data_IF_129279301758
#
_entry.id   IF_129279301758
#
_cell.length_a   1.000
_cell.length_b   1.000
_cell.length_c   1.000
_cell.angle_alpha   90.00
_cell.angle_beta   90.00
_cell.angle_gamma   90.00
#
_symmetry.space_group_name_H-M   'P 1'
#
loop_
_entity.id
_entity.type
_entity.pdbx_description
1 polymer ?
#
# COMPACT_ATOMS: atom_id res chain seq x y z
N UNK A 1 6.70 -30.20 15.19
CA UNK A 1 6.96 -28.64 15.74
C UNK A 1 7.88 -27.95 14.35
N UNK A 2 7.30 -26.99 14.10
CA UNK A 2 8.23 -26.19 12.89
C UNK A 2 8.83 -25.30 13.25
N UNK A 3 9.93 -24.88 13.36
CA UNK A 3 10.71 -23.84 13.63
C UNK A 3 10.69 -22.45 12.39
N UNK A 4 9.73 -21.64 13.05
CA UNK A 4 9.53 -20.67 12.10
C UNK A 4 10.83 -19.82 12.65
N UNK A 5 11.82 -19.50 11.47
CA UNK A 5 12.67 -18.71 11.55
C UNK A 5 12.47 -17.32 11.10
N UNK A 6 12.35 -16.34 12.13
CA UNK A 6 12.12 -14.92 12.04
C UNK A 6 13.67 -14.53 11.04
N UNK A 7 13.43 -13.30 9.74
CA UNK A 7 14.65 -13.14 8.87
C UNK A 7 15.54 -12.36 9.55
N UNK A 8 16.81 -12.73 9.66
CA UNK A 8 17.62 -11.72 10.02
C UNK A 8 18.47 -11.36 8.63
N UNK A 9 18.55 -10.02 8.60
CA UNK A 9 19.84 -9.61 7.95
C UNK A 9 20.86 -9.14 8.46
N UNK A 10 22.34 -9.66 8.17
CA UNK A 10 23.45 -9.15 8.99
C UNK A 10 24.55 -9.22 7.83
N UNK A 11 24.53 -7.63 7.56
CA UNK A 11 25.91 -7.12 7.10
C UNK A 11 27.06 -7.26 7.86
N UNK A 12 28.07 -8.20 6.87
CA UNK A 12 29.12 -8.46 7.31
C UNK A 12 30.51 -7.40 7.43
N UNK A 13 31.16 -6.93 8.27
CA UNK A 13 32.19 -6.18 7.95
C UNK A 13 33.37 -6.84 8.73
N UNK A 14 34.34 -7.64 8.73
CA UNK A 14 35.47 -8.05 9.09
C UNK A 14 36.20 -6.98 9.24
N UNK A 15 37.30 -6.18 9.34
CA UNK A 15 38.01 -6.90 10.97
C UNK A 15 39.17 -5.52 11.70
N UNK A 16 39.33 -5.77 13.07
CA UNK A 16 40.44 -5.63 13.18
C UNK A 16 40.63 -5.82 14.79
N UNK A 17 41.52 -6.48 14.98
CA UNK A 17 41.74 -6.93 16.35
C UNK A 17 42.56 -5.76 17.70
N UNK A 18 42.03 -5.93 18.73
CA UNK A 18 43.15 -5.37 19.86
C UNK A 18 42.36 -5.71 21.20
N UNK A 19 42.82 -6.50 22.27
CA UNK A 19 42.85 -7.28 23.12
C UNK A 19 42.67 -6.18 24.66
N UNK A 20 41.47 -6.43 24.97
CA UNK A 20 41.07 -5.74 26.71
C UNK A 20 40.20 -7.00 27.36
N UNK A 21 40.31 -6.89 28.58
CA UNK A 21 39.98 -7.77 29.25
C UNK A 21 38.50 -8.10 29.01
N UNK A 22 37.67 -9.67 29.60
CA UNK A 22 36.52 -10.05 29.68
C UNK A 22 35.67 -9.40 30.49
N UNK A 23 34.85 -7.95 30.49
CA UNK A 23 33.45 -7.80 30.62
C UNK A 23 32.12 -8.78 30.63
N UNK A 24 32.11 -9.44 31.05
CA UNK A 24 31.04 -10.29 31.11
C UNK A 24 29.75 -9.85 29.63
N UNK A 25 30.07 -10.27 28.69
CA UNK A 25 29.02 -10.23 27.67
C UNK A 25 27.67 -10.47 27.95
N UNK A 26 26.77 -9.39 28.80
CA UNK A 26 25.08 -9.97 28.69
C UNK A 26 25.00 -10.16 27.40
N UNK A 27 25.01 -11.70 27.59
CA UNK A 27 24.32 -12.15 26.18
C UNK A 27 23.29 -11.45 25.89
N UNK A 28 22.81 -10.87 24.35
CA UNK A 28 21.89 -9.98 24.64
C UNK A 28 20.30 -10.91 24.21
N UNK A 29 19.62 -10.17 25.04
CA UNK A 29 18.22 -11.40 25.64
C UNK A 29 17.85 -11.38 23.71
N UNK A 30 17.83 -12.90 23.48
CA UNK A 30 17.37 -12.85 22.02
C UNK A 30 15.84 -11.61 22.04
N UNK A 31 15.33 -11.09 20.94
CA UNK A 31 14.55 -10.09 20.73
C UNK A 31 13.38 -10.95 20.77
N UNK A 32 12.41 -10.57 21.73
CA UNK A 32 10.89 -11.42 22.48
C UNK A 32 10.21 -11.13 20.86
N UNK A 33 9.46 -12.46 20.33
CA UNK A 33 8.88 -12.04 18.78
C UNK A 33 7.52 -12.21 19.43
N UNK A 34 6.57 -11.09 18.54
CA UNK A 34 5.50 -10.65 18.79
C UNK A 34 4.83 -10.85 17.40
N UNK A 35 3.63 -11.88 17.63
CA UNK A 35 2.58 -12.13 16.46
C UNK A 35 1.80 -11.23 16.80
N UNK A 36 1.90 -10.93 15.44
CA UNK A 36 0.63 -9.81 14.93
C UNK A 36 -0.10 -10.57 14.24
N UNK A 37 -1.64 -10.53 14.42
CA UNK A 37 -3.05 -11.51 13.59
C UNK A 37 -4.17 -10.05 13.16
N UNK A 38 -4.51 -10.48 11.80
CA UNK A 38 -5.27 -9.48 11.00
C UNK A 38 -6.17 -9.88 11.10
N UNK A 39 -7.24 -10.02 11.84
CA UNK A 39 -8.85 -10.73 12.24
C UNK A 39 -9.82 -9.73 12.05
N UNK A 40 -9.44 -8.89 11.30
CA UNK A 40 -10.30 -7.73 10.58
C UNK A 40 -10.61 -8.08 9.17
N UNK A 41 -11.72 -7.22 8.76
CA UNK A 41 -12.44 -7.27 7.20
C UNK A 41 -11.30 -5.91 6.46
N UNK A 42 -10.27 -5.65 6.90
CA UNK A 42 -9.16 -4.55 6.50
C UNK A 42 -8.13 -5.39 6.39
N UNK A 43 -7.43 -4.73 5.21
CA UNK A 43 -5.70 -5.36 5.47
C UNK A 43 -5.00 -4.11 6.15
N UNK A 44 -3.59 -4.65 7.13
CA UNK A 44 -2.97 -3.73 7.71
C UNK A 44 -1.71 -3.77 7.26
N UNK A 45 -1.39 -2.75 6.43
CA UNK A 45 -0.14 -1.98 5.82
C UNK A 45 1.03 -2.43 6.41
N UNK A 46 0.84 -1.16 7.89
CA UNK A 46 2.11 -1.12 8.85
C UNK A 46 1.36 -0.94 9.55
N UNK A 47 2.70 -0.97 11.31
CA UNK A 47 2.44 -0.73 12.23
C UNK A 47 3.50 0.01 12.54
N UNK A 48 3.08 1.77 13.20
CA UNK A 48 4.27 2.17 14.40
C UNK A 48 4.17 2.14 15.82
N UNK A 49 5.25 1.87 16.34
CA UNK A 49 5.60 2.04 17.50
C UNK A 49 6.04 3.30 18.28
N UNK A 50 5.30 4.12 19.15
CA UNK A 50 6.38 5.38 19.60
C UNK A 50 6.26 5.11 21.03
N UNK A 51 7.81 5.06 21.16
CA UNK A 51 7.41 5.73 23.20
C UNK A 51 8.55 6.77 23.11
N UNK A 52 7.44 7.74 23.78
CA UNK A 52 8.03 9.45 23.51
C UNK A 52 9.03 9.57 22.31
N UNK A 53 10.42 10.17 22.52
CA UNK A 53 10.93 10.75 21.15
C UNK A 53 11.22 9.37 19.69
N UNK A 54 11.24 8.09 20.20
CA UNK A 54 11.94 6.58 19.97
C UNK A 54 10.25 6.52 19.09
N UNK A 55 11.00 6.22 17.70
CA UNK A 55 9.63 5.96 16.83
C UNK A 55 10.43 4.03 16.37
N UNK A 56 9.68 3.09 15.97
CA UNK A 56 10.12 2.13 15.35
C UNK A 56 8.97 1.59 14.52
N UNK A 57 8.60 0.87 13.53
CA UNK A 57 7.99 1.18 12.47
C UNK A 57 8.15 -0.26 11.22
N UNK A 58 7.22 -0.90 11.46
CA UNK A 58 7.03 -2.34 10.61
C UNK A 58 5.65 -2.50 9.58
N UNK A 59 6.49 -2.80 8.08
CA UNK A 59 5.72 -2.71 7.03
C UNK A 59 5.10 -4.13 7.30
N UNK A 60 3.79 -4.63 6.55
CA UNK A 60 3.25 -5.84 7.30
C UNK A 60 2.43 -6.50 6.34
N UNK A 61 1.44 -5.36 5.01
CA UNK A 61 1.14 -6.13 3.99
C UNK A 61 0.08 -7.17 4.48
N UNK A 62 -0.44 -7.08 5.51
CA UNK A 62 -1.35 -8.27 5.45
C UNK A 62 -3.10 -7.92 5.22
N UNK A 63 -3.03 -8.95 4.53
CA UNK A 63 -5.00 -9.16 3.84
C UNK A 63 -5.68 -10.24 5.34
N UNK A 64 -6.84 -9.64 5.24
CA UNK A 64 -7.68 -10.39 6.39
C UNK A 64 -7.20 -12.02 6.29
N UNK A 65 -7.57 -12.39 7.51
CA UNK A 65 -6.81 -13.80 8.24
C UNK A 65 -5.25 -13.92 8.23
N UNK A 66 -4.54 -12.97 7.78
CA UNK A 66 -2.94 -13.22 7.88
C UNK A 66 -3.09 -13.07 9.02
N UNK A 67 -1.45 -13.70 9.27
CA UNK A 67 -0.80 -13.44 10.33
C UNK A 67 0.94 -13.78 9.93
N UNK A 68 1.56 -12.28 11.03
CA UNK A 68 3.11 -12.20 11.08
C UNK A 68 3.51 -12.20 12.32
N UNK A 69 5.00 -12.71 12.13
CA UNK A 69 5.57 -12.68 13.44
C UNK A 69 7.08 -11.38 13.24
N UNK A 70 7.13 -10.44 14.64
CA UNK A 70 7.85 -9.49 14.17
C UNK A 70 8.46 -9.19 15.70
N UNK A 71 9.34 -8.51 15.70
CA UNK A 71 10.44 -8.03 16.60
C UNK A 71 9.67 -7.41 17.75
N UNK A 72 9.55 -7.56 19.00
CA UNK A 72 8.44 -6.84 20.11
C UNK A 72 9.50 -6.12 20.73
N UNK A 73 9.02 -4.68 20.22
CA UNK A 73 9.77 -3.32 21.00
C UNK A 73 9.74 -3.57 22.35
N UNK A 74 9.03 -4.45 23.15
CA UNK A 74 9.33 -4.75 24.49
C UNK A 74 9.23 -3.35 25.76
N UNK A 75 8.43 -2.59 25.29
CA UNK A 75 7.96 -0.97 25.54
C UNK A 75 6.57 -1.34 25.79
N UNK A 76 6.18 0.11 26.93
CA UNK A 76 4.53 0.46 26.89
C UNK A 76 4.65 1.80 25.17
N UNK A 77 3.95 1.13 24.49
CA UNK A 77 3.75 2.48 23.48
C UNK A 77 2.70 3.14 22.92
N UNK A 78 2.76 4.08 21.92
CA UNK A 78 1.67 4.29 21.29
C UNK A 78 1.39 3.30 19.85
N UNK A 79 0.60 3.16 19.31
CA UNK A 79 0.50 2.22 18.13
C UNK A 79 -0.24 3.06 17.21
N UNK A 80 0.37 3.08 16.07
CA UNK A 80 -0.45 3.54 14.82
C UNK A 80 -0.57 2.34 13.87
N UNK A 81 -1.51 1.87 13.42
CA UNK A 81 -1.85 1.30 12.39
C UNK A 81 -2.53 1.54 11.31
N UNK A 82 -1.78 1.49 10.31
CA UNK A 82 -2.22 2.09 8.42
C UNK A 82 -3.39 0.53 8.07
N UNK A 83 -4.68 1.15 7.81
CA UNK A 83 -5.35 -0.34 7.38
C UNK A 83 -5.80 0.21 5.89
N UNK A 84 -4.67 1.61 5.17
CA UNK A 84 -5.29 1.77 3.69
C UNK A 84 -5.82 2.85 3.71
N UNK A 85 -6.96 2.83 4.21
CA UNK A 85 -8.42 3.82 4.48
C UNK A 85 -8.69 4.19 5.38
N UNK A 86 -7.74 4.12 6.92
CA UNK A 86 -7.88 4.46 8.05
C UNK A 86 -6.49 4.68 8.62
N UNK A 87 -6.35 5.19 9.69
CA UNK A 87 -5.19 5.28 10.55
C UNK A 87 -6.30 4.95 12.38
N UNK A 88 -5.76 3.45 12.50
CA UNK A 88 -6.25 3.60 13.89
C UNK A 88 -4.79 4.21 14.84
N UNK A 89 -5.52 4.37 15.62
CA UNK A 89 -4.53 4.80 17.15
C UNK A 89 -4.67 4.07 18.25
N UNK A 90 -3.93 3.51 19.43
CA UNK A 90 -3.91 2.78 20.54
C UNK A 90 -2.58 3.31 21.51
N UNK A 91 -3.28 3.86 22.69
CA UNK A 91 -2.13 4.51 23.11
C UNK A 91 -1.88 4.20 24.66
N UNK A 92 -0.71 4.19 24.77
CA UNK A 92 -0.12 3.04 25.93
C UNK A 92 0.11 1.46 26.09
N UNK A 93 0.18 0.87 24.77
CA UNK A 93 0.15 -0.34 24.54
C UNK A 93 1.14 -1.02 25.25
N UNK A 94 1.30 -2.09 26.32
CA UNK A 94 2.16 -2.75 27.27
C UNK A 94 2.89 -3.73 26.70
N UNK A 95 4.28 -3.84 25.70
CA UNK A 95 4.52 -4.81 24.85
C UNK A 95 5.22 -5.84 25.51
N UNK A 96 6.07 -5.14 27.11
CA UNK A 96 6.84 -5.97 27.28
C UNK A 96 6.88 -7.35 27.54
N UNK A 97 5.63 -7.94 28.29
CA UNK A 97 5.17 -8.98 28.36
C UNK A 97 3.91 -9.55 27.19
N UNK A 98 3.54 -9.00 25.99
CA UNK A 98 3.08 -9.09 25.11
C UNK A 98 3.77 -10.43 24.50
N UNK A 99 2.86 -11.21 24.33
CA UNK A 99 3.19 -12.85 23.19
C UNK A 99 2.32 -12.26 21.88
N UNK A 100 1.34 -11.99 21.87
CA UNK A 100 0.50 -11.43 20.55
C UNK A 100 -0.49 -10.37 20.74
N UNK A 101 -0.71 -9.69 19.56
CA UNK A 101 -1.25 -8.29 18.92
C UNK A 101 -2.70 -8.65 18.12
N UNK A 102 -3.74 -8.90 18.19
CA UNK A 102 -4.97 -9.43 17.52
C UNK A 102 -6.17 -8.31 16.98
N UNK A 103 -5.65 -7.83 16.23
CA UNK A 103 -6.82 -6.69 15.41
C UNK A 103 -8.19 -7.32 15.14
N UNK A 104 -8.90 -7.18 16.22
CA UNK A 104 -10.51 -8.34 16.37
C UNK A 104 -11.38 -7.21 15.17
N UNK A 105 -11.94 -8.03 14.75
CA UNK A 105 -13.00 -7.96 13.51
C UNK A 105 -14.35 -7.19 14.48
N UNK A 106 -14.85 -7.53 15.30
CA UNK A 106 -15.85 -6.90 16.30
C UNK A 106 -16.38 -5.54 16.35
N UNK A 107 -15.16 -5.04 16.34
CA UNK A 107 -15.01 -3.39 16.29
C UNK A 107 -14.58 -2.75 15.85
N UNK A 108 -14.70 -1.33 15.43
CA UNK A 108 -13.44 -0.36 14.74
C UNK A 108 -12.64 -0.39 15.68
N UNK A 109 -11.06 -0.03 14.84
CA UNK A 109 -9.56 0.03 16.19
C UNK A 109 -9.95 -0.71 17.40
N UNK A 110 -10.32 -2.18 17.05
CA UNK A 110 -10.17 -2.76 18.65
C UNK A 110 -8.54 -3.68 17.96
N UNK A 111 -8.36 -3.85 19.61
CA UNK A 111 -6.63 -5.09 19.40
C UNK A 111 -6.96 -5.24 20.61
N UNK A 112 -6.63 -7.06 20.53
CA UNK A 112 -6.50 -7.99 21.68
C UNK A 112 -5.37 -8.01 22.06
N UNK A 113 -4.84 -7.77 22.91
CA UNK A 113 -3.71 -7.56 23.56
C UNK A 113 -3.61 -9.11 24.59
N UNK A 114 -2.80 -10.12 24.25
CA UNK A 114 -2.13 -11.50 24.81
C UNK A 114 -1.12 -11.35 24.94
N UNK A 115 -1.04 -11.82 26.45
CA UNK A 115 0.42 -12.20 27.69
C UNK A 115 1.14 -13.33 27.73
N UNK A 116 2.21 -13.37 27.83
CA UNK A 116 2.95 -14.34 28.44
C UNK A 116 2.58 -15.05 29.57
N UNK A 117 2.17 -14.72 30.22
CA UNK A 117 0.97 -15.06 31.30
C UNK A 117 -0.30 -15.97 30.86
N UNK A 118 -0.67 -16.11 29.35
CA UNK A 118 -2.08 -16.09 29.28
C UNK A 118 -3.27 -15.01 29.19
N UNK A 119 -3.22 -14.12 29.75
CA UNK A 119 -4.31 -12.97 30.18
C UNK A 119 -4.15 -12.10 29.23
N UNK A 120 -5.32 -11.77 28.56
CA UNK A 120 -5.97 -11.04 27.25
C UNK A 120 -6.75 -10.25 27.72
N UNK A 121 -6.78 -9.11 26.86
CA UNK A 121 -7.82 -7.93 26.79
C UNK A 121 -8.02 -7.39 25.55
N UNK A 122 -9.11 -6.83 25.56
CA UNK A 122 -9.06 -5.73 24.91
C UNK A 122 -8.79 -4.70 25.22
N UNK A 123 -8.05 -3.49 23.96
CA UNK A 123 -7.49 -2.17 23.83
C UNK A 123 -8.77 -1.86 22.59
N UNK A 124 -9.61 -0.95 23.32
CA UNK A 124 -10.20 0.29 22.35
C UNK A 124 -9.06 1.25 21.73
N UNK A 125 -9.07 1.39 20.44
CA UNK A 125 -8.63 2.36 19.63
C UNK A 125 -9.49 3.54 18.98
N UNK A 126 -8.54 4.45 18.92
CA UNK A 126 -9.69 5.62 17.60
C UNK A 126 -9.25 5.21 16.24
N UNK A 127 -10.01 5.10 15.25
CA UNK A 127 -10.38 5.50 14.09
C UNK A 127 -10.30 7.05 13.46
N UNK A 128 -9.01 7.22 12.48
CA UNK A 128 -9.09 8.32 11.53
C UNK A 128 -9.48 7.91 10.21
N UNK A 129 -10.23 8.43 9.59
CA UNK A 129 -10.59 8.16 8.40
C UNK A 129 -9.51 8.66 7.34
N UNK A 130 -8.94 8.17 6.25
CA UNK A 130 -8.24 8.91 5.07
C UNK A 130 -9.13 9.11 4.19
N UNK A 131 -9.95 8.34 3.78
CA UNK A 131 -11.19 8.94 3.09
C UNK A 131 -11.98 10.12 3.86
N UNK A 132 -11.96 10.96 2.99
CA UNK A 132 -13.02 11.84 3.58
C UNK A 132 -14.50 11.62 3.03
N UNK A 133 -15.03 12.18 3.81
CA UNK A 133 -16.79 11.65 3.88
C UNK A 133 -17.46 12.20 2.57
N UNK A 134 -18.11 12.10 2.40
CA UNK A 134 -19.58 11.19 1.31
C UNK A 134 -20.05 12.90 0.84
N UNK A 135 -19.94 13.99 1.19
CA UNK A 135 -20.41 15.57 0.77
C UNK A 135 -18.63 16.20 0.36
N UNK A 136 -17.44 15.44 0.74
CA UNK A 136 -16.08 16.72 0.79
C UNK A 136 -16.03 16.06 -0.68
N UNK A 137 -15.66 17.97 -1.17
CA UNK A 137 -15.29 18.19 -1.82
C UNK A 137 -13.82 17.48 -1.96
N UNK A 138 -13.13 17.02 -3.08
CA UNK A 138 -11.75 16.66 -3.49
C UNK A 138 -10.80 17.88 -3.59
N UNK A 139 -9.56 17.83 -2.96
CA UNK A 139 -8.90 18.98 -2.36
C UNK A 139 -8.55 19.58 -3.81
N UNK A 140 -8.41 18.79 -4.79
CA UNK A 140 -8.19 18.89 -6.55
C UNK A 140 -8.80 17.89 -6.91
N UNK A 141 -8.81 18.30 -8.08
CA UNK A 141 -9.55 16.97 -9.09
C UNK A 141 -7.80 16.68 -10.04
N UNK A 142 -7.63 15.37 -10.19
CA UNK A 142 -6.86 15.26 -11.12
C UNK A 142 -7.14 14.76 -12.79
N UNK A 143 -7.38 16.02 -13.56
CA UNK A 143 -7.92 15.77 -15.01
C UNK A 143 -7.07 14.74 -15.97
N UNK A 144 -5.87 15.02 -15.35
CA UNK A 144 -4.57 14.19 -16.02
C UNK A 144 -3.21 13.94 -15.45
N UNK A 145 -2.81 12.73 -14.95
CA UNK A 145 -1.52 12.39 -15.18
C UNK A 145 -1.11 11.89 -16.10
N UNK A 146 0.58 12.80 -15.89
CA UNK A 146 1.08 12.69 -16.91
C UNK A 146 2.58 12.08 -16.73
N UNK A 147 3.28 11.76 -17.01
CA UNK A 147 4.99 11.11 -16.82
C UNK A 147 5.72 12.67 -16.79
N UNK A 148 6.75 12.54 -15.47
CA UNK A 148 7.57 13.92 -15.29
C UNK A 148 6.73 14.74 -14.24
N UNK A 149 5.59 14.42 -13.99
CA UNK A 149 4.96 15.32 -12.84
C UNK A 149 6.18 15.69 -11.65
N UNK A 150 5.75 16.58 -11.25
CA UNK A 150 6.72 17.02 -9.84
C UNK A 150 5.43 16.78 -8.85
N UNK A 151 5.71 16.56 -7.39
CA UNK A 151 5.10 17.26 -6.30
C UNK A 151 4.25 18.26 -6.24
N UNK A 152 4.91 19.13 -6.73
CA UNK A 152 4.05 20.26 -7.10
C UNK A 152 2.87 20.19 -7.91
N UNK A 153 3.68 19.51 -9.56
CA UNK A 153 2.18 19.30 -10.61
C UNK A 153 1.19 18.64 -9.46
N UNK A 154 0.95 17.86 -8.94
CA UNK A 154 0.37 17.34 -7.78
C UNK A 154 -0.70 18.27 -6.98
N UNK A 155 -1.30 19.16 -7.72
CA UNK A 155 -1.98 19.78 -7.09
C UNK A 155 -1.89 20.93 -6.33
N UNK A 156 -0.37 21.28 -6.62
CA UNK A 156 0.66 22.89 -6.16
C UNK A 156 0.53 23.41 -4.94
N UNK A 157 -0.28 23.34 -4.13
CA UNK A 157 -0.30 23.97 -2.70
C UNK A 157 -1.08 22.29 -1.43
N UNK A 158 -0.42 21.14 -1.91
CA UNK A 158 -0.31 20.34 -0.72
C UNK A 158 0.33 20.92 0.31
N UNK A 159 -0.87 20.93 1.72
CA UNK A 159 -0.63 21.50 2.98
C UNK A 159 0.41 22.22 3.07
N UNK A 160 1.00 22.85 3.80
CA UNK A 160 2.66 23.24 4.04
C UNK A 160 2.92 22.14 5.02
N UNK A 161 2.59 21.71 5.61
CA UNK A 161 2.64 20.52 6.47
C UNK A 161 1.96 19.35 6.07
N UNK A 162 2.25 18.38 5.57
CA UNK A 162 0.46 17.71 5.36
C UNK A 162 1.06 16.47 6.13
N UNK A 163 0.30 15.52 6.29
CA UNK A 163 0.46 14.61 7.10
C UNK A 163 0.90 13.35 6.18
N UNK A 164 2.10 12.65 7.03
CA UNK A 164 2.73 11.56 6.06
C UNK A 164 2.60 9.81 6.78
N UNK A 165 2.78 9.42 6.13
CA UNK A 165 2.67 7.53 6.47
C UNK A 165 4.46 7.50 7.21
N UNK A 166 4.47 6.26 7.45
CA UNK A 166 5.71 5.76 8.15
C UNK A 166 6.80 5.86 6.90
N UNK A 167 6.51 5.47 5.64
CA UNK A 167 7.06 5.83 4.23
C UNK A 167 7.26 6.73 3.83
N UNK A 168 7.05 7.70 4.31
CA UNK A 168 7.31 9.14 4.26
C UNK A 168 6.21 9.78 2.83
N UNK A 169 5.14 8.48 2.69
CA UNK A 169 4.47 9.36 1.50
C UNK A 169 3.58 9.95 2.32
N UNK A 170 3.38 11.41 1.36
CA UNK A 170 2.40 12.24 1.37
C UNK A 170 1.05 12.04 1.64
N UNK A 171 -0.09 11.81 2.19
CA UNK A 171 -1.19 11.61 2.61
C UNK A 171 -2.00 12.46 2.12
N UNK A 172 -3.01 12.86 1.02
CA UNK A 172 -4.29 13.59 0.89
C UNK A 172 -5.29 13.09 0.30
N UNK A 173 -6.57 13.79 -0.14
CA UNK A 173 -7.18 13.33 -0.67
C UNK A 173 -7.61 13.66 -2.13
N UNK A 174 -7.40 13.06 -3.03
CA UNK A 174 -7.68 13.49 -4.35
C UNK A 174 -8.62 12.84 -5.22
N UNK A 175 -9.28 14.02 -5.96
CA UNK A 175 -10.84 13.81 -7.13
C UNK A 175 -10.54 13.13 -8.25
N UNK A 176 -10.73 12.43 -8.91
CA UNK A 176 -10.82 11.01 -9.81
C UNK A 176 -11.86 10.20 -10.28
N UNK A 177 -12.08 10.47 -11.32
CA UNK A 177 -12.93 9.50 -12.11
C UNK A 177 -14.76 10.07 -11.04
N UNK A 178 -14.86 10.78 -11.15
CA UNK A 178 -15.72 11.86 -9.72
C UNK A 178 -16.10 11.17 -8.21
N UNK A 179 -15.01 10.56 -7.90
CA UNK A 179 -14.38 9.83 -6.78
C UNK A 179 -13.62 10.54 -5.78
N UNK A 180 -13.72 10.69 -4.80
CA UNK A 180 -12.61 11.03 -3.75
C UNK A 180 -11.67 9.90 -3.04
N UNK A 181 -10.85 10.10 -3.21
CA UNK A 181 -9.48 8.93 -3.43
C UNK A 181 -8.72 9.12 -2.12
N UNK A 182 -8.45 8.37 -1.10
CA UNK A 182 -7.23 8.40 -0.08
C UNK A 182 -6.14 8.02 -0.85
N UNK A 183 -5.05 9.30 -1.16
CA UNK A 183 -4.32 9.45 -2.22
C UNK A 183 -2.49 8.98 -1.42
N UNK A 184 -1.78 8.05 -1.59
CA UNK A 184 -0.39 8.35 -1.17
C UNK A 184 0.77 9.07 -2.58
N UNK A 185 1.65 10.06 -2.14
CA UNK A 185 2.07 10.40 -3.25
C UNK A 185 3.82 10.16 -2.40
N UNK A 186 4.24 8.97 -3.38
CA UNK A 186 5.84 8.81 -3.11
C UNK A 186 6.69 9.62 -4.17
N UNK A 187 7.48 10.35 -3.43
CA UNK A 187 9.03 10.92 -4.57
C UNK A 187 9.35 9.96 -5.20
N UNK A 188 9.90 10.29 -6.34
CA UNK A 188 11.14 9.83 -6.73
C UNK A 188 12.18 9.51 -6.34
N UNK A 189 12.69 8.37 -5.91
CA UNK A 189 14.18 8.05 -5.23
C UNK A 189 15.00 9.06 -6.02
N UNK A 190 15.47 10.21 -5.48
CA UNK A 190 16.40 10.72 -6.06
C UNK A 190 17.72 10.38 -5.06
N UNK A 191 19.04 9.94 -6.19
CA UNK A 191 19.99 9.02 -5.25
C UNK A 191 20.40 10.35 -4.39
N UNK A 192 20.61 10.07 -2.73
CA UNK A 192 21.34 10.58 -1.70
C UNK A 192 21.18 12.01 -1.50
N UNK A 193 20.02 12.46 -0.87
CA UNK A 193 19.61 13.37 -0.03
C UNK A 193 18.47 13.28 1.09
N UNK A 194 19.01 13.50 2.78
CA UNK A 194 17.92 13.26 3.51
C UNK A 194 17.76 14.73 4.01
N UNK A 195 16.19 15.22 3.59
CA UNK A 195 15.41 16.27 4.36
C UNK A 195 14.35 16.54 3.54
N UNK A 196 13.15 16.72 4.18
CA UNK A 196 12.24 17.61 3.11
C UNK A 196 11.66 17.53 1.76
N UNK A 197 10.68 17.14 1.50
CA UNK A 197 10.38 17.03 0.30
C UNK A 197 10.76 18.03 -0.50
N UNK A 198 10.94 18.81 -1.58
CA UNK A 198 11.35 19.77 -2.22
C UNK A 198 10.06 19.72 -3.14
N UNK A 199 8.68 20.70 -3.64
CA UNK A 199 7.85 20.58 -4.73
C UNK A 199 8.30 20.46 -6.01
N UNK A 200 9.90 20.41 -6.12
CA UNK A 200 9.94 20.06 -7.44
C UNK A 200 10.88 18.58 -7.42
N UNK A 201 10.46 17.76 -6.92
CA UNK A 201 10.74 16.51 -6.68
C UNK A 201 9.80 15.60 -7.70
N UNK A 202 10.56 15.35 -8.26
CA UNK A 202 9.29 14.10 -9.25
C UNK A 202 8.40 13.03 -8.46
N UNK A 203 7.19 12.97 -8.84
CA UNK A 203 6.05 12.03 -8.64
C UNK A 203 7.28 10.85 -9.37
N UNK A 204 7.27 9.68 -7.84
CA UNK A 204 8.18 8.73 -8.55
C UNK A 204 6.46 7.39 -8.59
N UNK A 205 5.93 7.81 -7.60
CA UNK A 205 4.64 6.78 -8.02
C UNK A 205 3.68 7.37 -6.98
N UNK A 206 2.20 7.18 -7.26
CA UNK A 206 0.75 7.08 -6.89
C UNK A 206 -0.16 6.45 -6.52
N UNK A 207 -0.78 5.95 -5.64
CA UNK A 207 -1.25 5.06 -5.17
C UNK A 207 -2.86 5.59 -4.50
N UNK A 208 -3.80 5.36 -5.41
CA UNK A 208 -4.99 5.85 -4.95
C UNK A 208 -5.88 4.74 -4.34
N UNK A 209 -6.55 4.61 -3.25
CA UNK A 209 -7.03 3.76 -2.33
C UNK A 209 -8.67 4.25 -2.31
N UNK A 210 -9.49 3.45 -2.39
CA UNK A 210 -11.03 3.15 -2.24
C UNK A 210 -11.91 2.25 -1.67
N UNK A 211 -13.16 2.05 -1.63
CA UNK A 211 -13.84 1.11 -1.34
C UNK A 211 -14.58 0.44 -2.44
N UNK A 212 -14.25 -1.07 -2.88
CA UNK A 212 -13.90 -2.13 -3.80
C UNK A 212 -15.97 -2.00 -4.03
N UNK A 213 -16.22 -1.16 -4.86
CA UNK A 213 -17.92 -1.64 -5.04
C UNK A 213 -18.04 -1.49 -6.53
N UNK A 214 -18.57 -2.05 -7.02
CA UNK A 214 -19.07 -2.00 -8.84
C UNK A 214 -19.06 -0.62 -9.10
N UNK A 215 -20.48 0.05 -8.01
CA UNK A 215 -20.19 1.41 -9.13
C UNK A 215 -19.11 2.66 -8.76
N UNK A 216 -18.27 2.03 -8.00
CA UNK A 216 -16.93 2.74 -7.67
C UNK A 216 -15.43 2.11 -8.76
N UNK A 217 -15.74 0.77 -9.25
CA UNK A 217 -15.17 0.05 -10.41
C UNK A 217 -15.48 0.54 -11.64
N UNK A 218 -17.35 0.56 -12.27
CA UNK A 218 -17.77 1.22 -12.92
C UNK A 218 -16.96 2.70 -13.47
N UNK A 219 -17.29 3.15 -12.52
CA UNK A 219 -17.34 4.86 -12.58
C UNK A 219 -15.60 4.72 -13.06
N UNK A 220 -14.62 4.25 -12.09
CA UNK A 220 -13.14 4.19 -12.94
C UNK A 220 -12.65 4.00 -13.98
N UNK A 221 -13.14 2.64 -14.51
CA UNK A 221 -13.22 2.05 -15.79
C UNK A 221 -13.88 2.96 -16.81
N UNK A 222 -14.95 3.60 -16.87
CA UNK A 222 -15.62 4.10 -17.34
C UNK A 222 -14.60 5.91 -17.54
N UNK A 223 -14.40 6.47 -16.83
CA UNK A 223 -12.96 7.20 -16.88
C UNK A 223 -12.12 6.96 -17.33
N UNK A 224 -11.18 5.96 -17.38
CA UNK A 224 -10.18 5.44 -18.11
C UNK A 224 -10.37 5.24 -19.03
N UNK A 225 -11.21 4.90 -19.55
CA UNK A 225 -11.94 4.23 -21.10
C UNK A 225 -11.76 5.43 -21.85
N UNK A 226 -12.87 6.36 -21.54
CA UNK A 226 -13.00 8.21 -21.98
C UNK A 226 -11.74 8.70 -22.23
N UNK A 227 -10.55 8.60 -21.52
CA UNK A 227 -8.85 8.99 -21.34
C UNK A 227 -8.60 8.59 -22.89
N UNK A 228 -9.18 7.26 -23.30
CA UNK A 228 -8.65 6.50 -24.16
C UNK A 228 -7.53 5.14 -23.50
N UNK A 229 -7.31 4.87 -22.50
CA UNK A 229 -7.13 4.20 -22.16
C UNK A 229 -7.50 2.57 -22.37
N UNK A 230 -6.90 1.13 -22.94
CA UNK A 230 -7.44 0.61 -22.74
C UNK A 230 -6.73 -0.96 -21.79
N UNK A 231 -7.41 -2.17 -22.05
CA UNK A 231 -7.14 -3.30 -21.05
C UNK A 231 -5.70 -3.29 -22.01
N UNK A 232 -4.92 -3.96 -20.81
CA UNK A 232 -3.73 -4.10 -21.50
C UNK A 232 -3.43 -6.09 -21.02
N UNK A 233 -3.54 -6.09 -19.60
CA UNK A 233 -3.41 -7.75 -18.99
C UNK A 233 -4.79 -7.12 -17.99
N UNK A 234 -4.90 -8.78 -17.64
CA UNK A 234 -5.78 -8.62 -16.48
C UNK A 234 -5.81 -9.98 -15.78
N UNK A 235 -5.32 -10.36 -14.52
CA UNK A 235 -5.24 -11.39 -13.51
C UNK A 235 -6.61 -11.58 -12.38
N UNK A 236 -7.07 -12.31 -12.39
CA UNK A 236 -8.30 -13.02 -12.40
C UNK A 236 -8.01 -14.21 -11.61
N UNK A 237 -8.72 -14.86 -10.04
CA UNK A 237 -8.40 -15.56 -9.92
C UNK A 237 -8.68 -16.99 -10.89
N UNK A 238 -7.77 -18.00 -11.18
CA UNK A 238 -7.96 -18.94 -12.24
C UNK A 238 -8.23 -18.72 -13.47
N UNK A 239 -7.77 -17.43 -14.00
CA UNK A 239 -7.95 -16.45 -15.16
C UNK A 239 -7.15 -15.47 -15.52
N UNK A 240 -6.17 -15.75 -16.57
CA UNK A 240 -5.15 -14.54 -16.93
C UNK A 240 -5.48 -14.13 -18.36
N UNK A 241 -5.80 -13.01 -18.42
CA UNK A 241 -5.76 -12.44 -19.98
C UNK A 241 -4.92 -11.38 -20.45
N UNK A 242 -4.57 -11.86 -21.38
CA UNK A 242 -3.84 -10.95 -22.24
C UNK A 242 -4.33 -10.07 -23.40
N UNK A 243 -4.71 -9.03 -23.41
CA UNK A 243 -5.71 -8.51 -24.79
C UNK A 243 -5.36 -8.03 -25.65
N UNK A 244 -3.61 -7.99 -25.93
CA UNK A 244 -2.83 -7.93 -27.28
C UNK A 244 -2.33 -9.07 -27.32
N UNK A 245 -3.13 -9.82 -27.19
CA UNK A 245 -2.96 -11.37 -28.03
C UNK A 245 -3.97 -11.63 -28.53
N UNK A 246 -5.39 -11.37 -28.21
CA UNK A 246 -7.09 -10.88 -28.70
C UNK A 246 -6.89 -10.34 -29.63
N UNK A 247 -6.47 -10.91 -30.77
CA UNK A 247 -5.98 -10.14 -32.15
C UNK A 247 -7.72 -9.95 -33.01
N UNK A 248 -8.15 -11.04 -33.01
CA UNK A 248 -9.28 -11.17 -33.72
C UNK A 248 -10.48 -10.69 -33.06
N UNK A 249 -10.39 -9.72 -32.33
CA UNK A 249 -11.17 -8.84 -31.07
C UNK A 249 -11.40 -7.51 -30.97
N UNK A 250 -12.10 -7.14 -31.93
CA UNK A 250 -12.42 -5.44 -31.04
C UNK A 250 -11.91 -5.19 -29.58
N UNK A 251 -11.87 -3.61 -29.47
CA UNK A 251 -11.11 -3.46 -28.13
C UNK A 251 -12.92 -3.22 -27.32
N UNK A 252 -13.99 -3.16 -28.16
CA UNK A 252 -15.26 -2.89 -27.33
C UNK A 252 -15.46 -4.53 -27.11
N UNK A 253 -14.96 -5.52 -27.92
CA UNK A 253 -15.63 -7.23 -27.30
C UNK A 253 -14.82 -7.31 -26.28
N UNK A 254 -13.25 -6.97 -26.54
CA UNK A 254 -12.43 -7.31 -25.33
C UNK A 254 -12.92 -6.53 -23.76
N UNK A 255 -13.54 -5.50 -23.90
CA UNK A 255 -14.15 -4.88 -22.49
C UNK A 255 -15.35 -5.70 -22.36
N UNK A 256 -15.55 -5.96 -22.89
CA UNK A 256 -17.62 -6.84 -22.91
C UNK A 256 -16.50 -7.89 -22.02
N UNK A 257 -15.80 -8.65 -22.43
CA UNK A 257 -15.11 -10.11 -22.16
C UNK A 257 -14.88 -9.70 -20.57
N UNK A 258 -13.83 -8.60 -19.95
CA UNK A 258 -13.21 -8.11 -19.31
C UNK A 258 -14.37 -7.77 -17.89
N UNK A 259 -15.18 -6.74 -18.52
CA UNK A 259 -16.56 -6.70 -17.77
C UNK A 259 -16.99 -7.65 -17.15
N UNK A 260 -17.39 -9.10 -17.76
CA UNK A 260 -18.15 -10.38 -17.39
C UNK A 260 -17.08 -11.03 -16.59
N UNK A 261 -16.22 -10.89 -16.60
CA UNK A 261 -14.94 -11.65 -15.92
C UNK A 261 -15.09 -11.00 -14.43
N UNK A 262 -14.87 -9.30 -14.50
CA UNK A 262 -14.69 -8.78 -13.13
C UNK A 262 -16.39 -8.67 -12.80
N UNK A 263 -17.21 -8.94 -13.28
CA UNK A 263 -18.66 -9.26 -12.87
C UNK A 263 -18.35 -10.77 -11.88
N UNK A 264 -18.14 -11.63 -12.30
CA UNK A 264 -18.16 -13.10 -11.60
C UNK A 264 -16.86 -12.88 -10.48
N UNK A 265 -16.16 -12.00 -10.75
CA UNK A 265 -15.09 -11.82 -9.76
C UNK A 265 -15.71 -11.35 -8.36
N UNK A 266 -16.10 -10.42 -8.71
CA UNK A 266 -16.98 -9.11 -7.55
C UNK A 266 -18.26 -10.41 -6.81
N UNK A 267 -18.47 -10.88 -7.54
CA UNK A 267 -19.77 -12.09 -6.77
C UNK A 267 -19.12 -13.23 -6.59
N UNK A 268 -18.10 -13.50 -6.56
CA UNK A 268 -16.88 -14.20 -5.75
C UNK A 268 -17.09 -14.20 -4.58
N UNK A 269 -16.66 -12.78 -4.27
CA UNK A 269 -16.80 -12.44 -2.60
C UNK A 269 -15.00 -13.05 -2.05
N UNK A 270 -14.03 -13.61 -2.95
CA UNK A 270 -12.88 -13.77 -2.46
C UNK A 270 -11.60 -13.55 -3.77
N UNK A 271 -10.49 -13.52 -3.24
CA UNK A 271 -9.11 -13.59 -4.02
C UNK A 271 -8.83 -11.61 -4.52
N UNK A 272 -8.23 -11.62 -5.00
CA UNK A 272 -7.26 -10.72 -5.79
C UNK A 272 -7.98 -10.49 -7.19
N UNK A 273 -7.79 -9.80 -7.94
CA UNK A 273 -7.37 -9.59 -9.05
C UNK A 273 -7.05 -7.95 -9.45
N UNK A 274 -6.45 -8.59 -10.83
CA UNK A 274 -5.10 -7.24 -11.02
C UNK A 274 -5.99 -6.98 -12.37
N UNK A 275 -5.82 -5.40 -12.72
CA UNK A 275 -5.77 -5.07 -14.05
C UNK A 275 -5.26 -4.06 -14.24
N UNK A 276 -4.32 -3.95 -15.75
CA UNK A 276 -3.34 -3.33 -16.42
C UNK A 276 -3.48 -2.86 -17.34
N UNK A 277 -3.95 -1.02 -17.50
CA UNK A 277 -4.27 0.00 -18.27
C UNK A 277 -3.41 0.51 -19.17
N UNK A 278 -3.12 0.46 -20.68
CA UNK A 278 -2.33 1.46 -20.92
C UNK A 278 -2.68 2.84 -21.88
N UNK A 279 -2.32 3.76 -22.58
CA UNK A 279 -2.88 4.05 -23.29
C UNK A 279 -3.04 3.17 -24.79
N UNK A 280 -4.33 3.21 -25.50
CA UNK A 280 -4.53 1.93 -26.73
C UNK A 280 -3.67 2.43 -27.74
N UNK A 281 -3.41 3.69 -27.90
CA UNK A 281 -1.90 4.03 -29.17
C UNK A 281 -1.20 2.96 -28.59
N UNK A 282 -0.71 3.08 -27.86
CA UNK A 282 0.92 2.17 -27.35
C UNK A 282 0.70 1.22 -26.70
N UNK A 283 -0.23 0.40 -26.58
CA UNK A 283 -0.44 -1.06 -26.62
C UNK A 283 0.22 -2.35 -27.53
N UNK A 284 0.21 -1.67 -28.78
CA UNK A 284 1.41 -2.29 -29.76
C UNK A 284 2.72 -2.43 -29.54
N UNK A 285 3.24 -0.95 -29.08
CA UNK A 285 4.60 -1.23 -28.67
C UNK A 285 4.94 -0.91 -27.48
N UNK A 286 3.98 -1.33 -26.27
CA UNK A 286 4.15 -2.42 -25.02
C UNK A 286 4.54 -4.07 -25.26
N UNK A 287 3.82 -4.56 -26.49
CA UNK A 287 3.77 -5.88 -26.81
C UNK A 287 5.35 -6.16 -26.56
N UNK A 288 5.88 -5.65 -27.55
CA UNK A 288 6.92 -5.97 -27.90
C UNK A 288 8.80 -5.44 -27.73
N UNK A 289 8.30 -4.63 -26.42
CA UNK A 289 9.20 -3.92 -25.88
C UNK A 289 9.61 -3.66 -24.45
N UNK A 290 10.58 -4.09 -24.10
CA UNK A 290 11.48 -4.70 -22.49
C UNK A 290 10.94 -2.84 -21.40
N UNK A 291 10.87 -1.86 -22.23
CA UNK A 291 10.73 -0.92 -21.74
C UNK A 291 9.94 0.45 -22.96
N UNK A 292 9.26 1.10 -22.20
CA UNK A 292 8.56 2.11 -23.12
C UNK A 292 9.47 3.06 -23.58
N UNK A 293 9.91 2.93 -24.96
CA UNK A 293 10.80 3.93 -26.06
C UNK A 293 9.78 5.27 -26.16
N UNK A 294 8.45 5.30 -25.10
CA UNK A 294 8.01 7.19 -25.35
C UNK A 294 7.50 7.48 -23.62
N UNK A 295 7.22 8.01 -23.11
CA UNK A 295 6.53 8.91 -22.10
C UNK A 295 5.44 7.94 -22.20
N UNK A 296 4.72 6.88 -21.35
CA UNK A 296 3.82 6.24 -21.00
C UNK A 296 3.54 6.28 -19.85
N UNK A 297 2.47 6.51 -19.58
CA UNK A 297 1.36 6.27 -18.14
C UNK A 297 0.39 4.59 -18.06
N UNK A 298 0.93 3.73 -16.90
CA UNK A 298 0.34 2.90 -16.83
C UNK A 298 -0.79 2.58 -15.36
N UNK A 299 -1.70 2.54 -15.93
CA UNK A 299 -2.94 2.15 -14.51
C UNK A 299 -2.68 0.67 -13.98
N UNK A 300 -2.30 0.73 -13.01
CA UNK A 300 -2.75 -0.51 -12.30
C UNK A 300 -3.21 -0.96 -11.36
N UNK A 301 -4.93 -1.50 -11.74
CA UNK A 301 -5.80 -1.65 -10.52
C UNK A 301 -6.00 -2.88 -9.59
N UNK A 302 -5.65 -2.69 -8.76
CA UNK A 302 -5.92 -4.08 -7.75
C UNK A 302 -6.97 -4.46 -7.01
N UNK A 303 -7.82 -4.94 -6.83
CA UNK A 303 -9.28 -5.23 -6.60
C UNK A 303 -8.79 -6.63 -5.70
N UNK A 304 -8.97 -6.02 -4.18
CA UNK A 304 -9.00 -6.99 -3.02
C UNK A 304 -10.69 -6.71 -2.43
N UNK A 305 -10.89 -8.37 -2.84
CA UNK A 305 -11.88 -8.68 -2.24
C UNK A 305 -12.23 -9.07 -0.84
N UNK A 306 -11.29 -9.71 -0.24
CA UNK A 306 -11.32 -10.01 1.32
C UNK A 306 -11.32 -8.75 2.19
N UNK A 307 -10.71 -7.15 1.26
CA UNK A 307 -10.49 -6.22 2.58
C UNK A 307 -11.51 -5.36 1.81
N UNK A 308 -12.22 -5.59 0.66
CA UNK A 308 -13.12 -4.62 -0.27
C UNK A 308 -12.38 -3.34 -0.67
N UNK A 309 -11.45 -3.36 -0.84
CA UNK A 309 -10.57 -2.37 -1.15
C UNK A 309 -10.06 -2.47 -3.07
N UNK A 310 -10.61 -1.28 -3.41
CA UNK A 310 -9.76 -1.02 -4.85
C UNK A 310 -8.77 0.31 -4.49
N UNK A 311 -7.48 -0.55 -5.47
CA UNK A 311 -5.98 0.44 -4.98
C UNK A 311 -5.97 0.43 -6.79
N UNK A 312 -5.42 1.76 -7.26
CA UNK A 312 -4.97 2.15 -8.36
C UNK A 312 -3.97 2.96 -8.22
N UNK A 313 -2.79 1.89 -8.89
CA UNK A 313 -1.36 2.16 -8.45
C UNK A 313 -0.84 3.02 -10.11
N UNK A 314 -0.56 4.58 -10.01
CA UNK A 314 -0.27 4.85 -11.02
C UNK A 314 1.42 5.36 -11.47
N UNK A 315 1.53 4.73 -12.76
CA UNK A 315 3.23 4.66 -12.96
C UNK A 315 3.23 5.35 -14.19
N UNK A 316 4.73 6.22 -14.08
CA UNK A 316 4.66 7.13 -15.12
C UNK A 316 6.19 6.88 -15.67
N UNK A 317 6.62 6.32 -17.00
CA UNK A 317 7.42 6.37 -17.33
C UNK A 317 7.65 7.25 -18.53
N UNK A 318 9.67 8.23 -17.98
CA UNK A 318 9.80 8.67 -19.40
C UNK A 318 10.52 7.89 -19.95
N UNK A 319 10.41 8.31 -21.34
CA UNK A 319 11.06 7.40 -22.56
C UNK A 319 12.73 7.63 -22.54
N UNK A 320 13.07 6.22 -22.88
CA UNK A 320 14.36 6.44 -22.53
C UNK A 320 15.28 5.94 -21.29
N UNK A 321 14.40 5.70 -20.53
CA UNK A 321 15.27 5.43 -18.89
C UNK A 321 15.46 3.70 -18.93
N UNK A 322 15.18 2.65 -20.16
CA UNK A 322 15.54 1.59 -20.10
C UNK A 322 17.29 1.65 -21.30
N UNK A 323 17.72 2.64 -21.51
CA UNK A 323 18.69 2.24 -22.08
C UNK A 323 20.31 2.67 -21.78
N UNK A 324 20.27 1.59 -20.96
CA UNK A 324 22.48 1.40 -20.79
C UNK A 324 22.58 -0.26 -21.22
#
# INVERSE_FOLDING_TARGET
MKNTRCRIVALLLLALLCVFPARGSSAAETPACLTVSNQTSRDLLNIRFRQGRTTYFVRLDMAPGARDDIENPGVTADLRVDTGLAFWFFKAVPLAQARRLTFCGDHTACLILEQKNNISRHINGNAQSLLPGELSRPVCTLDQFRPGMTMNDVCSLLEPDPPRDDNDAVLTSLGFAGMVWAARLAPSQSSGGSGTLSGRDRLGHLELRQHLTDANLAALLRTLYSQGYAPWQAELPGLDMNFTEMTDMDTAKQKDILQRALEYFLQSGRGEATLMLAPAAMLPALADADAPQRDVQLFTLTLRQSSRTLVVDVAAYQGGEGGR
#
